data_IF_002770097357
#
_entry.id   IF_002770097357
#
_cell.length_a   1.000
_cell.length_b   1.000
_cell.length_c   1.000
_cell.angle_alpha   90.00
_cell.angle_beta   90.00
_cell.angle_gamma   90.00
#
_symmetry.space_group_name_H-M   'P 1'
#
loop_
_entity.id
_entity.type
_entity.pdbx_description
1 polymer ?
#
# COMPACT_ATOMS: atom_id res chain seq x y z
N UNK A 1 26.85 11.85 -28.49
CA UNK A 1 25.96 10.75 -27.50
C UNK A 1 24.98 10.22 -28.25
N UNK A 2 24.93 8.71 -27.71
CA UNK A 2 23.38 8.50 -29.08
C UNK A 2 22.45 8.53 -27.63
N UNK A 3 21.67 9.39 -27.67
CA UNK A 3 20.47 9.58 -26.75
C UNK A 3 19.27 9.03 -26.95
N UNK A 4 18.49 8.25 -26.65
CA UNK A 4 16.64 7.52 -27.00
C UNK A 4 15.97 8.17 -26.08
N UNK A 5 15.25 8.79 -26.57
CA UNK A 5 14.11 9.37 -25.71
C UNK A 5 12.67 8.77 -26.25
N UNK A 6 11.83 9.37 -25.27
CA UNK A 6 10.91 9.11 -25.81
C UNK A 6 9.50 9.20 -24.83
N UNK A 7 8.29 8.63 -24.79
CA UNK A 7 7.29 8.68 -23.96
C UNK A 7 6.41 7.11 -23.84
N UNK A 8 6.30 6.63 -22.66
CA UNK A 8 5.81 5.24 -22.03
C UNK A 8 4.31 5.24 -22.97
N UNK A 9 3.41 6.35 -23.10
CA UNK A 9 2.21 5.99 -23.36
C UNK A 9 2.63 5.77 -25.33
N UNK A 10 3.25 6.26 -25.58
CA UNK A 10 3.88 5.58 -27.18
C UNK A 10 4.62 4.55 -27.28
N UNK A 11 5.17 3.94 -26.49
CA UNK A 11 6.40 2.64 -26.18
C UNK A 11 6.56 2.05 -25.27
N UNK A 12 6.15 0.93 -24.86
CA UNK A 12 6.00 0.43 -23.58
C UNK A 12 7.62 -0.06 -23.10
N UNK A 13 8.33 0.20 -21.73
CA UNK A 13 8.89 0.20 -20.69
C UNK A 13 9.89 -1.49 -21.44
N UNK A 14 8.86 -2.60 -21.75
CA UNK A 14 9.28 -3.78 -22.06
C UNK A 14 10.15 -3.47 -23.53
N UNK A 15 9.70 -3.12 -24.01
CA UNK A 15 10.01 -2.88 -26.11
C UNK A 15 11.16 -1.80 -25.65
N UNK A 16 11.08 -0.79 -24.92
CA UNK A 16 12.18 -0.10 -24.73
C UNK A 16 13.73 -1.36 -24.42
N UNK A 17 13.62 -1.79 -22.91
CA UNK A 17 14.10 -2.72 -22.61
C UNK A 17 14.87 -4.09 -23.75
N UNK A 18 13.62 -4.82 -24.25
CA UNK A 18 14.27 -5.75 -25.21
C UNK A 18 14.56 -5.24 -26.61
N UNK A 19 14.38 -3.41 -27.12
CA UNK A 19 15.55 -3.07 -27.93
C UNK A 19 16.56 -2.70 -27.88
N UNK A 20 17.06 -2.17 -26.05
CA UNK A 20 18.34 -2.49 -25.69
C UNK A 20 19.00 -3.53 -25.78
N UNK A 21 18.48 -4.66 -25.33
CA UNK A 21 19.01 -5.99 -25.20
C UNK A 21 19.43 -6.82 -26.39
N UNK A 22 18.45 -6.80 -27.76
CA UNK A 22 18.51 -6.80 -29.18
C UNK A 22 20.06 -6.33 -29.33
N UNK A 23 20.12 -5.19 -29.16
CA UNK A 23 21.16 -3.90 -29.73
C UNK A 23 22.50 -4.12 -29.16
N UNK A 24 22.39 -4.71 -27.91
CA UNK A 24 23.46 -4.93 -26.66
C UNK A 24 23.96 -3.64 -26.17
N UNK A 25 23.44 -2.55 -26.08
CA UNK A 25 23.95 -1.08 -25.62
C UNK A 25 24.14 -1.84 -24.40
N UNK A 26 24.38 -0.41 -23.20
CA UNK A 26 25.47 -0.18 -22.44
C UNK A 26 25.54 1.05 -22.21
N UNK A 27 24.88 1.55 -21.11
CA UNK A 27 24.40 2.64 -20.53
C UNK A 27 23.19 2.88 -19.21
N UNK A 28 22.29 3.92 -19.49
CA UNK A 28 21.89 4.10 -18.52
C UNK A 28 20.37 4.61 -18.87
N UNK A 29 19.68 3.50 -18.36
CA UNK A 29 17.92 3.80 -18.91
C UNK A 29 17.09 4.42 -17.31
N UNK A 30 17.21 6.00 -17.76
CA UNK A 30 16.14 7.13 -16.81
C UNK A 30 14.98 7.04 -17.67
N UNK A 31 14.36 6.81 -16.14
CA UNK A 31 12.13 7.00 -16.15
C UNK A 31 11.79 8.03 -15.24
N UNK A 32 10.80 8.73 -15.99
CA UNK A 32 10.24 9.53 -14.72
C UNK A 32 8.72 9.71 -14.99
N UNK A 33 7.95 9.46 -13.91
CA UNK A 33 7.12 9.19 -14.11
C UNK A 33 6.23 9.86 -12.87
N UNK A 34 5.77 11.06 -13.18
CA UNK A 34 5.47 12.59 -12.06
C UNK A 34 6.39 12.63 -11.48
N UNK A 35 6.08 12.37 -10.03
CA UNK A 35 7.23 12.19 -9.34
C UNK A 35 8.26 11.33 -8.52
N UNK A 36 7.43 10.21 -9.48
CA UNK A 36 8.59 8.95 -9.17
C UNK A 36 9.44 8.88 -10.47
N UNK A 37 10.90 8.56 -9.75
CA UNK A 37 12.11 8.65 -10.64
C UNK A 37 12.88 6.82 -10.49
N UNK A 38 13.54 6.36 -12.02
CA UNK A 38 13.62 5.08 -11.53
C UNK A 38 15.04 5.18 -12.85
N UNK A 39 16.08 4.28 -12.39
CA UNK A 39 17.30 4.56 -13.33
C UNK A 39 17.17 2.54 -13.74
N UNK A 40 17.20 1.90 -14.63
CA UNK A 40 17.83 0.85 -15.27
C UNK A 40 19.01 1.21 -16.13
N UNK A 41 20.15 -0.07 -15.19
CA UNK A 41 21.53 0.02 -15.81
C UNK A 41 21.58 -1.61 -16.49
N UNK A 42 21.76 -0.84 -17.53
CA UNK A 42 22.18 -1.65 -19.33
C UNK A 42 23.70 -2.31 -19.05
N UNK A 43 24.13 -3.47 -19.15
CA UNK A 43 25.43 -3.79 -19.32
C UNK A 43 25.53 -4.86 -20.82
N UNK A 44 25.86 -4.92 -22.35
CA UNK A 44 25.91 -5.07 -23.30
C UNK A 44 24.02 -5.71 -23.32
N UNK A 45 23.19 -5.14 -22.93
CA UNK A 45 21.83 -5.51 -23.29
C UNK A 45 20.98 -6.06 -22.14
N UNK A 46 21.93 -6.69 -21.05
CA UNK A 46 21.32 -6.89 -20.03
C UNK A 46 21.14 -5.86 -18.86
N UNK A 47 20.07 -5.87 -18.12
CA UNK A 47 19.67 -5.29 -16.78
C UNK A 47 20.15 -5.60 -15.90
N UNK A 48 21.68 -5.27 -15.35
CA UNK A 48 22.62 -5.68 -14.25
C UNK A 48 21.78 -4.95 -12.98
N UNK A 49 21.18 -3.68 -12.79
CA UNK A 49 20.89 -3.31 -11.54
C UNK A 49 19.67 -2.54 -11.96
N UNK A 50 19.06 -2.08 -11.58
CA UNK A 50 18.30 -0.75 -10.87
C UNK A 50 18.11 -0.36 -9.72
N UNK A 51 17.72 1.04 -10.04
CA UNK A 51 17.20 1.84 -8.30
C UNK A 51 15.94 2.67 -8.58
N UNK A 52 15.26 2.85 -7.40
CA UNK A 52 14.15 4.11 -7.36
C UNK A 52 14.95 4.55 -5.55
N UNK A 53 13.90 5.83 -5.29
CA UNK A 53 14.38 6.29 -4.47
C UNK A 53 13.94 5.67 -3.31
N UNK A 54 13.15 4.33 -3.09
CA UNK A 54 12.70 3.75 -2.30
C UNK A 54 13.62 2.05 -2.30
N UNK A 55 13.54 1.66 -3.70
CA UNK A 55 14.09 0.34 -3.41
C UNK A 55 15.63 0.31 -4.65
N UNK A 56 16.16 -1.03 -4.78
CA UNK A 56 17.11 -1.44 -5.33
C UNK A 56 17.18 -2.87 -5.37
N UNK A 57 17.66 -3.26 -6.83
CA UNK A 57 17.62 -4.46 -7.60
C UNK A 57 16.59 -5.39 -8.29
N UNK A 58 16.62 -6.02 -8.38
CA UNK A 58 15.21 -6.99 -8.97
C UNK A 58 13.97 -5.95 -8.87
N UNK A 59 13.76 -5.98 -7.43
CA UNK A 59 12.35 -5.30 -6.41
C UNK A 59 11.86 -4.39 -7.24
N UNK A 60 13.71 -3.65 -7.16
CA UNK A 60 13.20 -1.87 -8.60
C UNK A 60 12.85 -2.07 -9.72
N UNK A 61 13.54 -3.09 -10.49
CA UNK A 61 13.33 -3.32 -11.56
C UNK A 61 11.72 -3.76 -11.93
N UNK A 62 11.45 -4.07 -11.32
CA UNK A 62 10.00 -5.12 -11.12
C UNK A 62 8.88 -3.48 -11.33
N UNK A 63 8.93 -2.88 -10.01
CA UNK A 63 8.41 -1.99 -9.76
C UNK A 63 8.54 -0.47 -11.70
N UNK A 64 9.31 -0.83 -11.68
CA UNK A 64 9.97 0.23 -12.83
C UNK A 64 9.29 -0.19 -14.21
N UNK A 65 9.58 -1.22 -14.53
CA UNK A 65 8.75 -2.28 -15.57
C UNK A 65 7.42 -2.32 -15.63
N UNK A 66 6.31 -1.92 -14.46
CA UNK A 66 5.09 -2.00 -14.25
C UNK A 66 4.76 -0.30 -14.61
N UNK A 67 5.64 0.57 -14.72
CA UNK A 67 5.28 2.17 -15.38
C UNK A 67 4.70 1.59 -17.07
N UNK A 68 3.45 2.24 -17.07
CA UNK A 68 2.53 2.68 -18.26
C UNK A 68 2.70 4.19 -18.82
N UNK A 69 3.11 4.97 -17.73
CA UNK A 69 3.25 6.48 -18.30
C UNK A 69 4.63 7.17 -17.96
N UNK A 70 4.70 8.50 -18.44
CA UNK A 70 6.26 9.09 -18.23
C UNK A 70 7.24 9.15 -19.40
N UNK A 71 7.89 9.57 -19.05
CA UNK A 71 9.23 10.11 -19.66
C UNK A 71 10.12 8.74 -19.53
N UNK A 72 10.82 8.55 -20.93
CA UNK A 72 12.63 7.87 -20.59
C UNK A 72 13.35 8.20 -21.37
N UNK A 73 14.13 8.47 -20.75
CA UNK A 73 16.11 8.72 -21.36
C UNK A 73 16.85 7.34 -21.22
N UNK A 74 17.40 6.86 -22.44
CA UNK A 74 18.59 6.14 -22.38
C UNK A 74 19.82 7.23 -22.55
N UNK A 75 20.75 6.87 -21.83
CA UNK A 75 22.03 7.39 -22.28
C UNK A 75 23.34 6.29 -22.36
N UNK A 76 23.54 6.37 -23.33
CA UNK A 76 24.85 5.84 -23.69
C UNK A 76 26.18 6.14 -22.59
N UNK A 77 26.40 5.73 -21.11
CA UNK A 77 27.55 6.27 -20.54
C UNK A 77 28.29 4.79 -19.42
N UNK A 78 29.36 4.59 -19.58
CA UNK A 78 29.86 4.06 -18.56
C UNK A 78 29.69 3.97 -16.86
N UNK A 79 30.00 3.41 -16.36
CA UNK A 79 28.96 3.37 -14.83
C UNK A 79 29.22 2.10 -14.19
N UNK A 80 29.52 2.73 -12.99
CA UNK A 80 30.13 1.41 -11.96
C UNK A 80 29.05 1.44 -10.96
N UNK A 81 27.95 0.22 -10.80
CA UNK A 81 27.10 -0.27 -10.13
C UNK A 81 27.46 -1.31 -9.50
N UNK A 82 26.87 -2.22 -8.67
CA UNK A 82 26.88 -3.70 -7.88
C UNK A 82 25.84 -4.48 -8.70
N UNK A 83 26.43 -5.39 -9.78
CA UNK A 83 25.32 -6.36 -10.21
C UNK A 83 24.71 -7.44 -9.33
N UNK A 84 23.44 -6.30 -9.58
CA UNK A 84 22.54 -7.36 -8.29
C UNK A 84 21.22 -7.52 -9.14
N UNK A 85 21.29 -7.65 -10.34
CA UNK A 85 20.29 -8.84 -11.53
C UNK A 85 21.39 -9.19 -11.81
N UNK A 86 20.79 -10.76 -12.38
CA UNK A 86 21.29 -11.95 -12.46
C UNK A 86 20.70 -12.76 -13.84
N UNK A 87 19.02 -11.99 -13.62
CA UNK A 87 18.59 -12.98 -14.51
C UNK A 87 18.68 -12.16 -15.75
N UNK A 88 18.44 -13.05 -16.85
CA UNK A 88 18.55 -12.72 -18.36
C UNK A 88 17.41 -11.71 -18.58
N UNK A 89 17.27 -10.83 -19.17
CA UNK A 89 16.15 -9.46 -20.05
C UNK A 89 14.98 -10.65 -19.99
N UNK A 90 15.36 -11.33 -20.85
CA UNK A 90 14.22 -12.32 -21.11
C UNK A 90 13.00 -12.74 -19.88
N UNK A 91 14.05 -13.38 -19.25
CA UNK A 91 13.78 -14.21 -17.45
C UNK A 91 12.76 -12.80 -16.38
N UNK A 92 13.37 -11.51 -16.59
CA UNK A 92 12.76 -10.50 -16.17
C UNK A 92 12.10 -10.03 -16.35
N UNK A 93 11.43 -10.23 -17.82
CA UNK A 93 10.61 -9.33 -18.36
C UNK A 93 9.34 -10.20 -18.15
N UNK A 94 9.97 -11.46 -18.28
CA UNK A 94 8.70 -13.05 -18.54
C UNK A 94 7.73 -12.58 -16.93
N UNK A 95 8.55 -12.34 -15.93
CA UNK A 95 8.89 -12.24 -14.70
C UNK A 95 7.66 -11.33 -14.26
N UNK A 96 8.27 -10.07 -14.59
CA UNK A 96 7.37 -8.72 -14.39
C UNK A 96 6.00 -8.69 -14.98
N UNK A 97 5.76 -9.55 -15.74
CA UNK A 97 4.75 -9.87 -16.78
C UNK A 97 4.18 -10.48 -15.90
N UNK A 98 4.33 -11.43 -15.59
CA UNK A 98 3.32 -12.32 -14.80
C UNK A 98 2.85 -11.75 -13.24
N UNK A 99 3.73 -10.82 -12.57
CA UNK A 99 3.59 -10.43 -11.50
C UNK A 99 2.96 -9.41 -11.48
N UNK A 100 2.71 -8.54 -12.40
CA UNK A 100 1.65 -7.84 -13.05
C UNK A 100 0.04 -7.85 -13.14
N UNK A 101 0.22 -9.28 -14.09
CA UNK A 101 -1.26 -9.93 -14.25
C UNK A 101 -1.52 -10.51 -12.96
N UNK A 102 -0.88 -10.94 -12.07
CA UNK A 102 -1.07 -11.52 -11.30
C UNK A 102 -1.80 -10.66 -10.18
N UNK A 103 -1.19 -9.44 -10.06
CA UNK A 103 -1.38 -7.98 -8.95
C UNK A 103 -2.74 -7.64 -9.74
N UNK A 104 -2.92 -6.94 -11.41
CA UNK A 104 -4.32 -7.05 -11.73
C UNK A 104 -5.68 -7.97 -11.01
N UNK A 105 -5.42 -8.86 -10.97
CA UNK A 105 -5.91 -10.32 -10.76
C UNK A 105 -6.26 -9.97 -9.72
N UNK A 106 -5.68 -10.08 -8.20
CA UNK A 106 -5.98 -9.66 -6.79
C UNK A 106 -6.50 -8.30 -7.00
N UNK A 107 -5.77 -7.46 -7.52
CA UNK A 107 -7.01 -5.98 -7.28
C UNK A 107 -8.12 -6.05 -7.73
N UNK A 108 -8.29 -6.91 -8.49
CA UNK A 108 -9.68 -6.70 -9.14
C UNK A 108 -10.46 -7.31 -7.96
N UNK A 109 -9.87 -8.59 -7.30
CA UNK A 109 -10.61 -9.00 -5.94
C UNK A 109 -10.65 -8.14 -4.92
N UNK A 110 -9.70 -7.73 -4.60
CA UNK A 110 -9.38 -6.82 -3.31
C UNK A 110 -9.27 -5.54 -3.85
N UNK A 111 -9.99 -4.87 -4.58
CA UNK A 111 -9.66 -3.40 -5.31
C UNK A 111 -9.70 -1.94 -4.43
N UNK A 112 -9.77 -2.23 -2.77
CA UNK A 112 -9.51 -1.24 -1.65
C UNK A 112 -8.67 -1.90 -0.69
N UNK A 113 -7.79 -1.47 -1.06
CA UNK A 113 -6.26 -1.73 -0.13
C UNK A 113 -6.27 -1.40 1.00
N UNK A 114 -7.16 -0.36 1.39
CA UNK A 114 -7.53 0.24 2.61
C UNK A 114 -9.04 -0.71 3.51
N UNK A 115 -9.57 -1.78 2.87
CA UNK A 115 -9.99 -2.87 3.31
C UNK A 115 -9.60 -3.57 4.73
N UNK A 116 -9.67 -3.98 5.45
CA UNK A 116 -9.20 -4.79 6.69
C UNK A 116 -9.68 -6.31 6.45
N UNK A 117 -8.60 -7.01 6.79
CA UNK A 117 -8.56 -8.80 6.05
C UNK A 117 -8.92 -8.98 7.76
N UNK A 118 -9.77 -9.84 8.22
CA UNK A 118 -10.06 -10.16 9.22
C UNK A 118 -10.49 -11.95 9.04
N UNK A 119 -9.42 -12.91 9.96
CA UNK A 119 -9.38 -13.68 9.89
C UNK A 119 -10.93 -14.62 11.24
N UNK A 120 -11.18 -15.50 10.21
CA UNK A 120 -12.90 -15.59 11.01
C UNK A 120 -12.20 -17.13 11.93
N UNK A 121 -11.08 -17.52 12.20
CA UNK A 121 -10.32 -18.58 12.93
C UNK A 121 -9.14 -17.83 13.22
N UNK A 122 -8.60 -18.77 14.54
CA UNK A 122 -7.56 -18.50 15.16
C UNK A 122 -6.24 -19.56 14.59
N UNK A 123 -4.71 -19.23 14.37
CA UNK A 123 -3.87 -20.64 14.61
C UNK A 123 -4.31 -21.84 15.55
N UNK A 124 -4.45 -22.90 15.24
CA UNK A 124 -3.78 -23.34 13.84
C UNK A 124 -4.66 -23.52 13.09
N UNK A 125 -6.00 -23.55 12.77
CA UNK A 125 -7.20 -23.42 12.30
C UNK A 125 -7.62 -22.74 10.87
N UNK A 126 -6.87 -21.88 11.29
CA UNK A 126 -6.41 -20.72 9.96
C UNK A 126 -6.07 -20.81 9.31
N UNK A 127 -4.70 -22.00 9.16
CA UNK A 127 -3.70 -22.39 8.05
C UNK A 127 -3.91 -23.82 7.73
N UNK A 128 -4.17 -24.27 8.65
CA UNK A 128 -4.86 -25.95 8.45
C UNK A 128 -5.63 -25.91 6.91
N UNK A 129 -4.51 -27.42 6.27
CA UNK A 129 -4.89 -28.14 5.33
C UNK A 129 -4.36 -26.98 4.11
N UNK A 130 -3.97 -25.90 4.51
CA UNK A 130 -3.50 -25.16 3.06
C UNK A 130 -2.45 -25.15 2.91
N UNK A 131 -1.71 -24.60 1.38
CA UNK A 131 -0.69 -24.78 1.12
C UNK A 131 0.21 -23.02 1.06
N UNK A 132 0.07 -23.05 2.29
CA UNK A 132 0.50 -21.62 2.53
C UNK A 132 1.93 -21.86 2.46
N UNK A 133 3.17 -20.89 1.62
CA UNK A 133 4.67 -20.77 1.55
C UNK A 133 4.99 -20.57 2.62
N UNK A 134 6.28 -20.74 3.34
CA UNK A 134 6.62 -20.52 4.90
C UNK A 134 6.91 -18.95 4.44
N UNK A 135 7.25 -17.78 3.49
CA UNK A 135 8.11 -16.95 3.71
C UNK A 135 6.27 -16.19 3.72
N UNK A 136 5.38 -16.51 3.15
CA UNK A 136 3.73 -15.91 3.47
C UNK A 136 3.30 -16.11 4.46
N UNK A 137 3.30 -17.10 5.44
CA UNK A 137 3.00 -17.36 6.90
C UNK A 137 3.30 -16.15 7.55
N UNK A 138 4.37 -15.32 7.05
CA UNK A 138 4.54 -14.29 8.11
C UNK A 138 3.63 -12.89 7.96
N UNK A 139 2.30 -13.04 7.15
CA UNK A 139 1.16 -12.50 7.38
C UNK A 139 0.18 -12.72 8.30
N UNK A 140 0.09 -13.93 8.27
CA UNK A 140 -0.83 -14.44 9.18
C UNK A 140 -0.58 -13.69 10.83
N UNK A 141 0.05 -13.20 11.83
CA UNK A 141 0.43 -12.80 13.05
C UNK A 141 -0.61 -11.60 12.75
N UNK A 142 -0.39 -10.67 11.37
CA UNK A 142 -0.57 -9.33 10.74
C UNK A 142 -2.48 -9.17 10.96
N UNK A 143 -3.16 -10.67 10.37
CA UNK A 143 -4.45 -10.61 10.30
C UNK A 143 -5.59 -10.16 11.88
N UNK A 144 -5.26 -9.03 12.19
CA UNK A 144 -5.76 -8.91 13.20
C UNK A 144 -7.20 -8.43 13.47
N UNK A 145 -8.01 -7.93 12.27
CA UNK A 145 -9.18 -7.35 12.18
C UNK A 145 -9.15 -5.33 12.50
N UNK A 146 -7.61 -5.35 12.39
CA UNK A 146 -7.15 -3.78 12.51
C UNK A 146 -6.52 -3.33 11.46
N UNK A 147 -5.36 -4.18 11.01
CA UNK A 147 -4.57 -3.23 10.12
C UNK A 147 -5.49 -3.91 8.40
N UNK A 148 -5.18 -2.63 8.12
CA UNK A 148 -5.68 -2.78 6.45
C UNK A 148 -4.20 -3.42 5.42
N UNK A 149 -4.87 -4.30 4.54
CA UNK A 149 -4.25 -4.44 2.97
C UNK A 149 -3.02 -4.02 3.30
N UNK A 150 -2.72 -2.51 3.22
CA UNK A 150 -1.70 -1.62 2.94
C UNK A 150 -0.64 -1.81 4.52
N UNK A 151 -1.13 -1.19 5.27
CA UNK A 151 0.07 -1.66 6.64
C UNK A 151 0.66 -3.18 6.61
N UNK A 152 -0.31 -4.20 6.26
CA UNK A 152 0.33 -5.41 6.16
C UNK A 152 1.07 -5.78 5.00
N UNK A 153 1.61 -4.87 4.18
CA UNK A 153 2.57 -5.09 3.07
C UNK A 153 3.45 -4.38 3.77
N UNK A 154 3.44 -3.11 4.20
CA UNK A 154 4.46 -2.53 4.59
C UNK A 154 5.27 -3.27 5.77
N UNK A 155 4.42 -3.88 6.95
CA UNK A 155 5.00 -4.59 8.05
C UNK A 155 5.79 -5.85 8.00
N UNK A 156 5.28 -6.29 7.18
CA UNK A 156 5.71 -7.60 6.63
C UNK A 156 7.04 -7.71 5.49
N UNK A 157 7.08 -6.83 4.77
CA UNK A 157 7.77 -6.39 3.85
C UNK A 157 7.81 -7.18 2.46
N UNK A 158 6.65 -7.91 2.42
CA UNK A 158 6.36 -9.27 1.79
C UNK A 158 5.60 -8.51 0.69
N UNK A 159 5.75 -8.56 -1.14
CA UNK A 159 5.38 -7.74 -1.92
C UNK A 159 3.76 -7.44 -1.89
N UNK A 160 2.92 -6.97 -2.12
CA UNK A 160 1.52 -7.05 -2.11
C UNK A 160 1.07 -8.27 -3.04
N UNK A 161 1.70 -8.78 -3.91
CA UNK A 161 0.97 -10.16 -4.65
C UNK A 161 1.24 -11.27 -3.38
N UNK A 162 1.98 -11.48 -2.65
CA UNK A 162 2.15 -12.55 -1.68
C UNK A 162 1.08 -12.29 -0.31
N UNK A 163 1.03 -11.26 0.10
CA UNK A 163 0.02 -10.69 0.84
C UNK A 163 -1.57 -10.97 0.51
N UNK A 164 -1.81 -10.27 -0.82
CA UNK A 164 -2.92 -10.67 -1.29
C UNK A 164 -3.30 -11.77 -1.82
N UNK A 165 -2.51 -13.06 -2.40
CA UNK A 165 -2.44 -14.53 -2.65
C UNK A 165 -2.91 -14.81 -1.26
N UNK A 166 -2.04 -14.38 -0.25
CA UNK A 166 -2.05 -15.60 0.71
C UNK A 166 -4.03 -15.20 1.17
N UNK A 167 -4.07 -13.89 1.41
CA UNK A 167 -5.47 -13.22 1.68
C UNK A 167 -6.39 -14.37 1.02
N UNK A 168 -5.80 -14.25 -0.31
CA UNK A 168 -7.37 -14.67 -1.44
C UNK A 168 -7.08 -16.54 -0.77
N UNK A 169 -6.23 -16.99 -0.89
CA UNK A 169 -6.29 -18.13 -0.18
C UNK A 169 -6.85 -18.51 0.95
N UNK A 170 -6.82 -17.33 2.13
CA UNK A 170 -7.71 -17.76 3.42
C UNK A 170 -9.08 -17.48 3.31
N UNK A 171 -9.74 -16.67 1.97
CA UNK A 171 -11.02 -16.31 2.09
C UNK A 171 -11.11 -17.27 0.91
N UNK A 172 -10.72 -18.00 -0.03
CA UNK A 172 -11.50 -18.75 -0.62
C UNK A 172 -11.35 -20.13 0.16
N UNK A 173 -10.95 -20.59 1.61
CA UNK A 173 -11.20 -21.44 2.58
C UNK A 173 -12.28 -21.16 3.39
N UNK A 174 -13.07 -19.77 3.15
CA UNK A 174 -13.73 -19.18 4.17
C UNK A 174 -13.43 -18.89 5.56
N UNK A 175 -12.38 -18.48 5.73
CA UNK A 175 -11.43 -18.05 7.18
C UNK A 175 -11.14 -16.91 7.08
N UNK A 176 -11.28 -16.25 5.69
CA UNK A 176 -11.18 -14.24 5.82
C UNK A 176 -12.41 -14.13 5.67
N UNK A 177 -12.89 -12.86 6.58
CA UNK A 177 -13.63 -11.71 6.09
C UNK A 177 -12.81 -10.15 5.47
N UNK A 178 -13.47 -9.84 4.46
CA UNK A 178 -13.15 -8.65 4.31
C UNK A 178 -13.70 -7.21 4.82
N UNK A 179 -13.60 -6.41 5.61
CA UNK A 179 -14.39 -5.22 5.66
C UNK A 179 -13.88 -4.00 5.36
N UNK A 180 -15.15 -3.78 5.52
CA UNK A 180 -14.58 -1.78 4.92
C UNK A 180 -15.02 -1.24 6.30
N UNK A 181 -13.87 -1.01 7.39
CA UNK A 181 -14.81 0.02 8.65
C UNK A 181 -14.76 1.11 8.63
N UNK A 182 -13.93 1.93 7.24
CA UNK A 182 -13.39 3.34 7.50
C UNK A 182 -14.71 3.73 7.24
N UNK A 183 -15.18 5.36 7.83
CA UNK A 183 -16.24 6.22 7.69
C UNK A 183 -15.39 7.38 7.69
N UNK A 184 -16.32 8.07 6.40
CA UNK A 184 -15.99 9.31 6.43
C UNK A 184 -16.37 10.60 6.83
N UNK A 185 -16.00 11.18 7.78
CA UNK A 185 -16.55 12.18 8.64
C UNK A 185 -15.82 13.95 8.39
N UNK A 186 -16.82 14.71 8.64
CA UNK A 186 -16.20 16.13 8.57
C UNK A 186 -15.36 16.90 9.83
N UNK A 187 -14.47 17.25 9.64
CA UNK A 187 -13.42 17.83 11.21
C UNK A 187 -13.91 18.67 11.33
N UNK A 188 -14.31 18.95 12.89
CA UNK A 188 -14.88 20.20 13.21
C UNK A 188 -13.70 19.81 15.33
N UNK A 189 -13.88 21.93 15.53
CA UNK A 189 -12.94 21.60 16.84
C UNK A 189 -13.71 20.65 18.16
N UNK A 190 -12.68 20.26 18.13
CA UNK A 190 -13.69 20.00 19.88
C UNK A 190 -13.43 21.52 20.59
N UNK A 191 -14.40 21.72 21.16
CA UNK A 191 -14.53 22.66 22.21
C UNK A 191 -13.96 22.23 23.67
N UNK A 192 -13.04 22.45 23.97
CA UNK A 192 -12.55 22.04 25.49
C UNK A 192 -12.91 23.21 26.55
N UNK A 193 -13.04 22.85 27.77
CA UNK A 193 -13.23 23.77 28.93
C UNK A 193 -11.85 24.04 29.14
N UNK A 194 -12.06 25.30 29.99
CA UNK A 194 -10.99 26.04 30.42
C UNK A 194 -9.59 24.99 30.84
N UNK A 195 -10.21 24.27 31.57
CA UNK A 195 -9.02 23.81 32.49
C UNK A 195 -9.01 21.98 32.12
N UNK A 196 -9.40 21.37 30.77
CA UNK A 196 -9.25 20.05 30.16
C UNK A 196 -8.65 20.31 28.83
N UNK A 197 -7.14 19.61 28.80
CA UNK A 197 -6.53 19.68 27.67
C UNK A 197 -7.38 18.52 27.36
N UNK A 198 -7.67 18.52 25.12
CA UNK A 198 -8.17 17.76 24.77
C UNK A 198 -7.37 16.51 24.75
N UNK A 199 -7.81 15.40 25.13
CA UNK A 199 -6.32 14.00 24.98
C UNK A 199 -7.35 13.06 24.43
N UNK A 200 -8.23 13.26 23.85
CA UNK A 200 -8.96 12.42 22.94
C UNK A 200 -9.95 13.55 21.64
N UNK A 201 -10.27 12.18 20.98
CA UNK A 201 -11.60 12.71 19.85
C UNK A 201 -12.62 12.27 19.96
N UNK A 202 -13.96 12.99 19.88
CA UNK A 202 -15.12 12.84 19.66
C UNK A 202 -15.39 12.20 18.44
N UNK A 203 -16.28 11.36 17.94
CA UNK A 203 -17.29 10.83 17.30
C UNK A 203 -18.66 10.76 17.91
N UNK A 204 -20.22 10.42 16.22
CA UNK A 204 -21.36 10.16 16.55
C UNK A 204 -21.68 8.27 17.85
N UNK A 205 -22.50 8.16 18.26
CA UNK A 205 -22.85 6.99 18.70
C UNK A 205 -23.38 5.95 17.08
N UNK A 206 -23.92 6.82 16.16
CA UNK A 206 -23.75 6.20 15.03
C UNK A 206 -22.37 5.25 14.46
N UNK A 207 -21.78 5.73 14.70
CA UNK A 207 -20.09 5.99 14.36
C UNK A 207 -19.96 4.35 15.29
N UNK A 208 -20.23 4.20 16.01
CA UNK A 208 -19.71 3.35 16.91
C UNK A 208 -21.04 2.29 16.79
N UNK A 209 -22.17 2.02 16.93
CA UNK A 209 -23.05 1.32 16.46
C UNK A 209 -22.46 0.40 14.86
N UNK A 210 -22.22 1.56 13.92
CA UNK A 210 -22.06 0.48 12.46
C UNK A 210 -20.82 -0.01 12.92
N UNK A 211 -19.57 0.28 13.79
CA UNK A 211 -18.48 -0.37 13.59
C UNK A 211 -19.11 -1.76 14.68
N UNK A 212 -19.53 -1.92 15.51
CA UNK A 212 -20.38 -2.76 16.19
C UNK A 212 -21.12 -4.12 15.77
N UNK A 213 -21.25 -3.40 14.15
CA UNK A 213 -22.25 -4.24 13.36
C UNK A 213 -21.11 -5.74 13.14
N UNK A 214 -20.07 -5.23 12.54
CA UNK A 214 -18.93 -5.73 12.25
C UNK A 214 -18.24 -7.02 13.18
N UNK A 215 -17.88 -7.99 13.01
CA UNK A 215 -17.23 -9.22 13.67
C UNK A 215 -16.10 -8.50 14.30
N UNK A 216 -14.89 -8.24 14.04
CA UNK A 216 -13.87 -8.05 15.06
C UNK A 216 -14.40 -6.78 16.19
N UNK A 217 -15.25 -5.98 15.86
CA UNK A 217 -16.08 -5.17 16.67
C UNK A 217 -17.02 -5.27 17.77
N UNK A 218 -17.83 -6.51 16.98
CA UNK A 218 -18.78 -6.87 17.99
C UNK A 218 -18.30 -6.56 19.59
N UNK A 219 -19.40 -6.66 20.35
CA UNK A 219 -19.11 -6.28 21.59
C UNK A 219 -17.86 -6.01 22.29
N UNK A 220 -17.01 -5.18 21.34
CA UNK A 220 -15.81 -5.12 21.91
C UNK A 220 -15.97 -3.55 21.99
N UNK A 221 -14.93 -2.83 23.24
CA UNK A 221 -14.79 -1.64 23.53
C UNK A 221 -13.79 -1.29 22.73
N UNK A 222 -14.26 -0.13 21.49
CA UNK A 222 -13.51 0.40 20.59
C UNK A 222 -12.77 1.66 21.38
N UNK A 223 -11.74 2.02 21.63
CA UNK A 223 -10.78 3.08 22.88
C UNK A 223 -10.07 3.81 21.79
N UNK A 224 -9.68 3.49 21.03
CA UNK A 224 -9.08 3.87 19.54
C UNK A 224 -9.80 4.30 18.07
N UNK A 225 -9.39 4.85 17.51
CA UNK A 225 -9.42 4.76 16.41
C UNK A 225 -8.29 5.66 15.06
N UNK A 226 -8.35 5.24 14.29
CA UNK A 226 -6.70 5.62 13.42
C UNK A 226 -7.85 6.53 12.36
N UNK A 227 -7.23 7.99 11.97
CA UNK A 227 -7.72 8.81 11.20
C UNK A 227 -6.59 9.67 10.30
N UNK A 228 -7.34 9.21 8.81
CA UNK A 228 -6.62 9.14 7.76
C UNK A 228 -6.86 10.23 6.97
N UNK A 229 -5.81 11.18 6.55
CA UNK A 229 -5.80 12.64 5.60
C UNK A 229 -5.02 12.49 4.78
N UNK A 230 -4.83 13.43 3.47
CA UNK A 230 -3.55 13.23 2.67
C UNK A 230 -2.21 13.47 2.92
N UNK A 231 -1.90 14.21 4.48
CA UNK A 231 -0.50 14.18 4.85
C UNK A 231 -0.23 12.81 5.64
N UNK A 232 -0.99 12.00 5.97
CA UNK A 232 -0.56 11.13 6.95
C UNK A 232 -1.65 9.87 7.63
N UNK A 233 -1.36 9.60 8.36
CA UNK A 233 -2.37 9.22 9.64
C UNK A 233 -1.71 9.59 10.87
N UNK A 234 -3.05 9.20 11.46
CA UNK A 234 -2.52 9.58 13.36
C UNK A 234 -3.65 8.48 13.78
N UNK A 235 -3.30 7.72 15.21
CA UNK A 235 -3.92 6.96 15.97
C UNK A 235 -4.58 7.66 17.40
N UNK A 236 -5.91 7.75 17.80
CA UNK A 236 -6.00 8.41 19.06
C UNK A 236 -7.21 8.14 19.51
N UNK A 237 -6.97 8.54 20.77
CA UNK A 237 -8.08 7.94 22.04
C UNK A 237 -9.49 8.29 21.73
N UNK A 238 -10.43 7.49 21.15
CA UNK A 238 -11.81 8.36 20.95
C UNK A 238 -12.81 7.94 21.85
N UNK A 239 -14.05 9.04 21.96
CA UNK A 239 -14.72 8.48 22.84
C UNK A 239 -16.21 8.89 21.81
N UNK A 240 -17.42 8.41 22.29
CA UNK A 240 -18.57 8.30 21.39
C UNK A 240 -19.69 9.03 22.17
N UNK A 241 -20.43 10.30 21.49
CA UNK A 241 -21.01 10.97 22.31
C UNK A 241 -22.32 11.20 21.28
N UNK A 242 -23.28 11.04 22.06
CA UNK A 242 -24.75 11.08 21.44
C UNK A 242 -24.73 12.54 21.13
N UNK A 243 -24.00 13.69 21.32
CA UNK A 243 -24.77 15.11 21.06
C UNK A 243 -23.83 15.51 19.71
N UNK A 244 -22.89 14.13 19.13
CA UNK A 244 -22.21 14.85 17.93
C UNK A 244 -22.83 14.40 17.14
N UNK A 245 -22.67 15.38 15.88
CA UNK A 245 -23.86 15.09 14.74
C UNK A 245 -23.07 13.54 13.92
N UNK A 246 -24.43 13.31 13.19
CA UNK A 246 -23.70 12.09 12.57
C UNK A 246 -22.72 12.56 10.84
N UNK A 247 -21.51 12.07 10.67
CA UNK A 247 -20.56 12.43 9.46
C UNK A 247 -20.01 13.84 10.24
N UNK A 248 -19.31 13.72 11.63
CA UNK A 248 -18.53 14.55 12.34
C UNK A 248 -17.63 14.16 12.84
N UNK A 249 -16.41 14.34 13.32
CA UNK A 249 -15.44 14.36 14.31
C UNK A 249 -15.27 15.54 14.76
N UNK A 250 -15.22 15.22 15.78
CA UNK A 250 -14.71 16.46 16.94
C UNK A 250 -13.19 16.06 17.02
N UNK A 251 -12.22 17.01 16.86
CA UNK A 251 -10.74 16.47 17.14
C UNK A 251 -10.64 17.89 17.98
N UNK A 252 -9.46 18.46 19.01
CA UNK A 252 -8.70 19.15 19.77
C UNK A 252 -8.00 20.57 18.91
N UNK A 253 -8.11 21.20 19.30
CA UNK A 253 -7.62 22.10 18.32
C UNK A 253 -6.02 22.31 18.39
N UNK A 254 -5.22 21.65 19.25
CA UNK A 254 -3.80 21.09 19.62
C UNK A 254 -3.68 20.14 18.39
N UNK A 255 -4.51 19.38 18.06
CA UNK A 255 -3.94 18.17 17.25
C UNK A 255 -4.20 18.19 16.34
N UNK A 256 -5.44 19.30 16.04
CA UNK A 256 -5.81 19.35 14.71
C UNK A 256 -4.34 20.59 13.85
N UNK A 257 -3.85 21.45 14.50
CA UNK A 257 -2.92 22.45 14.37
C UNK A 257 -1.44 21.44 14.40
N UNK A 258 -1.11 20.39 14.70
CA UNK A 258 0.06 18.82 15.30
C UNK A 258 0.13 18.70 13.49
N UNK A 259 -1.18 18.03 13.03
CA UNK A 259 -1.55 17.37 11.84
C UNK A 259 -1.90 18.38 11.36
N UNK A 260 -1.72 19.56 10.53
CA UNK A 260 -1.79 20.00 9.99
C UNK A 260 -3.59 20.11 9.07
N UNK A 261 -4.42 19.86 10.47
CA UNK A 261 -6.00 20.03 9.61
C UNK A 261 -6.56 21.10 10.42
N UNK A 262 -7.66 21.41 8.98
CA UNK A 262 -8.22 23.11 8.96
C UNK A 262 -9.76 22.20 9.39
N UNK A 263 -10.75 23.15 9.65
CA UNK A 263 -12.05 22.33 10.09
C UNK A 263 -12.94 22.38 8.38
N UNK A 264 -13.70 21.55 8.43
CA UNK A 264 -14.56 21.36 7.13
C UNK A 264 -13.51 20.13 6.40
N UNK A 265 -12.31 19.67 6.43
CA UNK A 265 -12.31 18.61 6.10
C UNK A 265 -12.84 17.38 5.93
N UNK A 266 -12.45 16.60 4.96
CA UNK A 266 -13.08 15.30 5.08
C UNK A 266 -11.79 14.16 5.45
N UNK A 267 -11.95 13.87 6.79
CA UNK A 267 -11.00 12.32 6.84
C UNK A 267 -11.66 11.32 6.89
N UNK A 268 -10.70 10.06 6.31
CA UNK A 268 -11.44 8.88 7.21
C UNK A 268 -11.22 8.45 8.62
N UNK A 269 -12.30 7.54 9.09
CA UNK A 269 -11.97 7.11 10.21
C UNK A 269 -12.28 5.60 10.71
N UNK A 270 -11.45 4.40 11.75
CA UNK A 270 -11.90 3.52 11.62
C UNK A 270 -11.45 3.00 13.14
N UNK A 271 -11.59 1.99 13.53
CA UNK A 271 -11.13 1.16 14.70
C UNK A 271 -9.85 1.02 14.36
N UNK A 272 -8.72 1.52 15.45
CA UNK A 272 -7.50 0.82 15.78
C UNK A 272 -7.32 -0.07 16.90
N UNK A 273 -6.40 -0.61 16.93
CA UNK A 273 -6.09 -1.48 18.13
C UNK A 273 -5.62 -0.66 19.58
#
# INVERSE_FOLDING_TARGET
MSTLRGNLQSISLTDVVQLLHVNRKTGKLHIIQGKRTGTLYVENGEVIHAETPQTAGESAAFDVLEWDKGEFEFVVAKFKVPTSIRRSVTDLLMESARTSDSRKRLRGIFPNLHAVPWPTAKEPQLSSGLKIFQEDRKVLPFLDGFRDFLEIINVTELGEVSVLQTCLLLKEAGRLQVLEPSITLTVHTLKTGLFKKGDHIEASKTVESVWQLMGPYRNSQIRNARIMWPEGPAVETIQFNGNVEDQTVLIPKELMQAWGLSEGILVSLRPAP
#
